data_IF_187463652908
#
_entry.id   IF_187463652908
#
_cell.length_a   1.000
_cell.length_b   1.000
_cell.length_c   1.000
_cell.angle_alpha   90.00
_cell.angle_beta   90.00
_cell.angle_gamma   90.00
#
_symmetry.space_group_name_H-M   'P 1'
#
loop_
_entity.id
_entity.type
_entity.pdbx_description
1 polymer ?
#
# COMPACT_ATOMS: atom_id res chain seq x y z
N UNK A 1 -52.06 -88.67 28.35
CA UNK A 1 -51.03 -89.88 29.52
C UNK A 1 -49.87 -88.72 29.18
N UNK A 2 -49.86 -87.25 29.77
CA UNK A 2 -49.17 -86.89 30.80
C UNK A 2 -47.88 -87.98 31.44
N UNK A 3 -46.73 -87.32 31.70
CA UNK A 3 -46.34 -86.55 32.48
C UNK A 3 -45.36 -85.44 31.85
N UNK A 4 -45.34 -84.31 31.92
CA UNK A 4 -44.09 -83.11 31.62
C UNK A 4 -43.56 -83.02 33.45
N UNK A 5 -42.27 -82.91 33.03
CA UNK A 5 -41.39 -83.02 34.35
C UNK A 5 -40.46 -81.40 34.31
N UNK A 6 -41.15 -80.38 34.58
CA UNK A 6 -40.41 -79.17 34.82
C UNK A 6 -39.52 -79.36 36.32
N UNK A 7 -38.45 -79.03 36.38
CA UNK A 7 -37.67 -79.00 37.23
C UNK A 7 -38.24 -77.51 37.36
N UNK A 8 -38.60 -77.64 38.59
CA UNK A 8 -38.84 -76.24 39.73
C UNK A 8 -38.00 -76.02 40.49
N UNK A 9 -37.85 -74.71 40.78
CA UNK A 9 -36.29 -74.26 41.70
C UNK A 9 -36.83 -74.63 43.22
N UNK A 10 -35.90 -75.11 43.83
CA UNK A 10 -35.65 -75.11 45.59
C UNK A 10 -35.74 -76.57 46.08
N UNK A 11 -34.62 -76.92 45.72
CA UNK A 11 -33.63 -77.67 46.46
C UNK A 11 -34.13 -78.82 47.96
N UNK A 12 -33.34 -80.16 47.69
CA UNK A 12 -32.96 -81.07 48.79
C UNK A 12 -34.19 -81.98 48.31
N UNK A 13 -34.02 -82.83 47.29
CA UNK A 13 -34.34 -84.41 47.30
C UNK A 13 -33.31 -84.75 45.98
N UNK A 14 -32.56 -85.38 45.71
CA UNK A 14 -32.00 -85.61 44.81
C UNK A 14 -32.19 -86.93 44.18
N UNK A 15 -32.62 -88.14 43.71
CA UNK A 15 -32.55 -89.36 43.84
C UNK A 15 -30.96 -90.28 43.57
N UNK A 16 -30.83 -91.44 44.58
CA UNK A 16 -29.88 -91.88 44.65
C UNK A 16 -29.38 -92.13 43.14
N UNK A 17 -27.71 -91.31 43.51
CA UNK A 17 -26.56 -91.94 42.32
C UNK A 17 -26.48 -93.63 42.43
N UNK A 18 -26.52 -94.40 41.70
CA UNK A 18 -26.26 -95.63 41.76
C UNK A 18 -24.42 -95.47 41.64
N UNK A 19 -24.06 -97.03 42.12
CA UNK A 19 -22.56 -97.00 42.94
C UNK A 19 -21.81 -97.46 41.62
N UNK A 20 -20.64 -96.43 41.36
CA UNK A 20 -19.37 -97.04 41.08
C UNK A 20 -19.29 -97.95 39.65
N UNK A 21 -19.16 -97.23 38.61
CA UNK A 21 -18.30 -97.52 36.73
C UNK A 21 -16.90 -96.54 36.93
N UNK A 22 -16.53 -97.62 36.33
CA UNK A 22 -15.39 -96.54 35.89
C UNK A 22 -15.24 -94.80 35.00
N UNK A 23 -14.65 -94.04 35.00
CA UNK A 23 -14.65 -92.64 34.12
C UNK A 23 -15.03 -92.86 32.82
N UNK A 24 -16.51 -92.43 31.91
CA UNK A 24 -16.98 -92.81 30.73
C UNK A 24 -15.67 -91.05 30.13
N UNK A 25 -15.25 -91.17 29.69
CA UNK A 25 -14.84 -89.73 29.15
C UNK A 25 -15.41 -90.07 27.67
N UNK A 26 -16.65 -88.58 27.91
CA UNK A 26 -16.89 -88.53 27.05
C UNK A 26 -16.32 -86.92 26.03
N UNK A 27 -16.14 -87.72 24.59
CA UNK A 27 -15.08 -86.84 23.53
C UNK A 27 -15.73 -85.47 23.98
N UNK A 28 -14.69 -84.44 23.58
CA UNK A 28 -15.36 -83.13 23.59
C UNK A 28 -15.94 -82.66 22.37
N UNK A 29 -16.95 -82.23 22.73
CA UNK A 29 -17.88 -81.73 21.42
C UNK A 29 -17.06 -80.49 20.79
N UNK A 30 -17.57 -80.81 19.23
CA UNK A 30 -16.74 -80.12 18.26
C UNK A 30 -16.79 -78.20 18.45
N UNK A 31 -16.24 -77.12 18.70
CA UNK A 31 -15.92 -75.78 18.65
C UNK A 31 -17.28 -75.29 18.14
N UNK A 32 -18.19 -74.85 18.51
CA UNK A 32 -19.18 -73.78 17.52
C UNK A 32 -18.68 -72.75 16.65
N UNK A 33 -19.59 -72.62 15.38
CA UNK A 33 -19.27 -71.53 14.48
C UNK A 33 -18.71 -70.39 15.57
N UNK A 34 -17.67 -70.07 14.79
CA UNK A 34 -17.04 -68.54 15.20
C UNK A 34 -18.10 -67.25 15.02
N UNK A 35 -18.44 -66.74 15.81
CA UNK A 35 -20.05 -65.49 15.62
C UNK A 35 -19.36 -64.69 14.29
N UNK A 36 -20.27 -63.86 14.23
CA UNK A 36 -19.96 -63.00 12.91
C UNK A 36 -19.47 -61.66 13.69
N UNK A 37 -18.38 -61.10 12.90
CA UNK A 37 -17.96 -59.83 12.79
C UNK A 37 -18.82 -58.66 13.52
N UNK A 38 -18.48 -57.97 14.30
CA UNK A 38 -19.39 -56.46 14.60
C UNK A 38 -19.98 -55.72 14.01
N UNK A 39 -20.47 -54.56 13.67
CA UNK A 39 -20.62 -53.40 12.85
C UNK A 39 -19.23 -52.97 13.25
N UNK A 40 -19.44 -51.71 11.89
CA UNK A 40 -18.24 -51.18 11.59
C UNK A 40 -18.44 -49.73 12.87
N UNK A 41 -17.64 -49.00 13.67
CA UNK A 41 -18.04 -48.21 14.51
C UNK A 41 -18.45 -46.78 13.89
N UNK A 42 -19.08 -45.95 14.36
CA UNK A 42 -19.25 -44.42 13.70
C UNK A 42 -18.04 -43.71 13.40
N UNK A 43 -18.19 -43.12 12.44
CA UNK A 43 -17.06 -42.12 12.01
C UNK A 43 -16.71 -41.39 12.87
N UNK A 44 -15.57 -40.75 13.39
CA UNK A 44 -15.26 -39.38 13.61
C UNK A 44 -16.01 -38.18 14.46
N UNK A 45 -15.58 -37.15 15.08
CA UNK A 45 -16.09 -36.11 14.65
C UNK A 45 -15.09 -35.33 13.53
N UNK A 46 -16.04 -33.97 13.02
CA UNK A 46 -14.93 -33.40 12.15
C UNK A 46 -13.51 -32.47 13.29
N UNK A 47 -12.58 -32.91 12.54
CA UNK A 47 -11.40 -32.27 13.20
C UNK A 47 -11.66 -30.43 13.35
N UNK A 48 -10.53 -29.78 14.20
CA UNK A 48 -11.07 -28.21 14.33
C UNK A 48 -10.70 -27.81 13.08
N UNK A 49 -11.62 -26.21 12.98
CA UNK A 49 -10.78 -25.74 11.80
C UNK A 49 -9.13 -25.14 12.32
N UNK A 50 -8.84 -25.11 10.63
CA UNK A 50 -7.28 -24.60 10.67
C UNK A 50 -7.29 -23.24 11.80
N UNK A 51 -6.15 -23.06 11.32
CA UNK A 51 -5.97 -21.45 11.93
C UNK A 51 -5.56 -20.54 10.83
N UNK A 52 -5.95 -19.09 10.70
CA UNK A 52 -6.03 -18.42 10.41
C UNK A 52 -4.76 -17.85 9.59
N UNK A 53 -4.82 -17.52 8.28
CA UNK A 53 -2.99 -16.90 7.90
C UNK A 53 -2.59 -16.09 8.45
N UNK A 54 -1.17 -15.90 8.54
CA UNK A 54 -0.99 -14.32 8.73
C UNK A 54 -1.35 -13.46 7.60
N UNK A 55 -1.32 -12.13 8.33
CA UNK A 55 -1.62 -10.81 7.19
C UNK A 55 -0.36 -11.03 5.99
N UNK A 56 -0.74 -10.65 5.01
CA UNK A 56 0.02 -10.18 3.64
C UNK A 56 0.95 -9.16 4.35
N UNK A 57 2.03 -9.21 3.48
CA UNK A 57 2.80 -7.59 3.90
C UNK A 57 1.83 -6.35 3.43
N UNK A 58 2.42 -5.46 4.27
CA UNK A 58 1.75 -4.01 3.35
C UNK A 58 1.85 -4.03 1.44
N UNK A 59 1.32 -3.51 0.60
CA UNK A 59 1.31 -3.01 -0.47
C UNK A 59 2.50 -1.76 -0.78
N UNK A 60 3.48 -1.65 -1.58
CA UNK A 60 4.17 -0.52 -2.32
C UNK A 60 3.59 0.82 -2.16
N UNK A 61 2.39 0.97 -2.09
CA UNK A 61 1.64 2.38 -2.21
C UNK A 61 0.85 2.38 -3.90
N UNK A 62 0.49 3.64 -4.21
CA UNK A 62 -0.23 3.96 -5.50
C UNK A 62 0.65 5.21 -6.05
N UNK A 63 1.14 4.96 -7.06
CA UNK A 63 2.13 6.29 -7.85
C UNK A 63 1.04 7.30 -8.73
N UNK A 64 1.26 8.78 -8.06
CA UNK A 64 -0.01 9.15 -8.65
C UNK A 64 1.17 10.10 -9.51
N UNK A 65 0.97 10.28 -10.86
CA UNK A 65 1.59 11.05 -12.04
C UNK A 65 1.53 12.01 -12.63
N UNK A 66 2.23 13.22 -12.08
CA UNK A 66 2.41 14.44 -13.06
C UNK A 66 2.73 14.64 -14.40
N UNK A 67 2.78 15.64 -15.06
CA UNK A 67 3.09 15.50 -16.15
C UNK A 67 2.35 16.64 -17.13
N UNK A 68 3.65 18.17 -17.36
CA UNK A 68 3.02 19.13 -18.32
C UNK A 68 2.78 18.64 -19.72
N UNK A 69 1.49 19.49 -19.78
CA UNK A 69 1.02 19.47 -21.04
C UNK A 69 1.38 20.59 -21.94
N UNK A 70 1.72 21.76 -21.22
CA UNK A 70 2.66 22.83 -21.62
C UNK A 70 3.67 22.75 -21.14
N UNK A 71 4.80 23.95 -21.69
CA UNK A 71 6.17 23.92 -21.15
C UNK A 71 5.47 25.04 -19.33
N UNK A 72 6.42 24.20 -18.56
CA UNK A 72 6.76 25.13 -17.35
C UNK A 72 7.94 25.96 -17.58
N UNK A 73 7.29 27.50 -17.12
CA UNK A 73 7.97 28.49 -17.13
C UNK A 73 8.25 28.97 -16.22
N UNK A 74 9.44 29.15 -15.33
CA UNK A 74 9.93 29.08 -14.43
C UNK A 74 10.66 30.84 -13.74
N UNK A 75 10.67 31.68 -13.07
CA UNK A 75 10.96 32.87 -13.23
C UNK A 75 11.84 33.12 -11.77
N UNK A 76 12.75 33.43 -11.96
CA UNK A 76 13.39 33.94 -10.50
C UNK A 76 13.35 35.83 -10.14
N UNK A 77 13.76 36.27 -9.34
CA UNK A 77 13.54 37.29 -9.21
C UNK A 77 14.72 38.38 -9.13
N UNK A 78 15.07 39.70 -9.13
CA UNK A 78 16.54 40.09 -9.18
C UNK A 78 17.04 40.09 -7.97
N UNK A 79 16.47 39.80 -7.25
CA UNK A 79 17.37 38.96 -5.14
C UNK A 79 17.16 37.75 -5.34
N UNK A 80 16.97 36.76 -6.61
CA UNK A 80 18.10 35.51 -6.53
C UNK A 80 16.30 34.65 -5.82
N UNK A 81 15.52 35.13 -5.33
CA UNK A 81 13.95 34.18 -4.95
C UNK A 81 13.05 34.01 -6.03
N UNK A 82 12.44 32.99 -5.79
CA UNK A 82 11.27 32.45 -6.39
C UNK A 82 10.15 33.43 -7.13
N UNK A 83 10.49 33.86 -8.71
CA UNK A 83 9.45 34.60 -8.96
C UNK A 83 8.59 33.95 -8.90
N UNK A 84 8.20 33.68 -10.61
CA UNK A 84 6.60 33.18 -10.83
C UNK A 84 7.17 31.18 -11.02
N UNK A 85 5.99 30.76 -10.43
CA UNK A 85 5.78 29.31 -10.81
C UNK A 85 5.46 28.26 -11.78
N UNK A 86 5.16 27.21 -11.78
CA UNK A 86 4.60 26.24 -12.64
C UNK A 86 3.75 25.30 -12.07
N UNK A 87 2.60 25.09 -12.02
CA UNK A 87 1.97 23.94 -11.23
C UNK A 87 1.45 23.30 -12.57
N UNK A 88 1.44 21.82 -11.91
CA UNK A 88 1.19 20.81 -13.12
C UNK A 88 0.44 19.47 -12.47
N UNK A 89 -0.53 19.35 -13.80
CA UNK A 89 -1.59 18.30 -13.68
C UNK A 89 -1.22 16.34 -14.12
N UNK A 90 -2.18 16.12 -14.55
CA UNK A 90 -2.13 14.78 -14.93
C UNK A 90 -2.24 15.07 -16.75
N UNK A 91 -1.29 15.63 -17.87
CA UNK A 91 -0.99 16.40 -18.75
C UNK A 91 -1.18 18.07 -19.29
N UNK A 92 -1.52 18.42 -18.02
CA UNK A 92 -2.12 19.95 -18.23
C UNK A 92 -0.98 20.82 -16.83
N UNK A 93 -0.71 22.18 -17.55
CA UNK A 93 0.17 23.07 -16.86
C UNK A 93 -0.50 24.70 -17.03
N UNK A 94 -0.15 24.80 -15.72
CA UNK A 94 -0.40 26.69 -15.46
C UNK A 94 0.70 27.25 -15.25
N UNK A 95 1.04 28.31 -16.17
CA UNK A 95 2.30 29.03 -15.41
C UNK A 95 2.16 30.50 -15.03
N UNK A 96 3.31 31.45 -14.82
CA UNK A 96 2.73 32.33 -14.11
C UNK A 96 1.80 32.54 -12.36
N UNK A 97 2.10 31.52 -11.37
CA UNK A 97 1.67 31.53 -10.46
C UNK A 97 2.74 31.89 -9.18
N UNK A 98 2.18 32.84 -8.75
CA UNK A 98 3.50 33.52 -7.70
C UNK A 98 2.59 33.04 -6.10
N UNK A 99 4.10 32.50 -5.67
CA UNK A 99 3.74 31.62 -4.11
C UNK A 99 3.86 33.25 -3.04
N UNK A 100 4.08 34.10 -3.65
CA UNK A 100 4.57 35.03 -2.69
C UNK A 100 3.49 35.08 -1.74
N UNK A 101 3.37 35.13 -0.37
CA UNK A 101 2.49 35.45 0.74
C UNK A 101 2.37 33.63 0.89
N UNK A 102 2.83 32.32 0.61
CA UNK A 102 2.95 31.38 1.25
C UNK A 102 2.07 30.44 1.14
N UNK A 103 0.65 30.79 0.15
CA UNK A 103 -0.42 30.80 -0.12
C UNK A 103 -0.73 30.35 -1.94
N UNK A 104 -1.49 29.30 -2.19
CA UNK A 104 -1.26 29.72 -3.60
C UNK A 104 -3.15 29.14 -3.88
N UNK A 105 -4.09 30.56 -4.10
CA UNK A 105 -5.43 29.93 -4.51
C UNK A 105 -5.34 29.70 -5.82
N UNK A 106 -6.41 28.51 -6.57
CA UNK A 106 -6.66 28.08 -7.52
C UNK A 106 -8.19 28.55 -8.25
N UNK A 107 -8.48 29.12 -7.42
CA UNK A 107 -9.87 29.97 -7.77
C UNK A 107 -10.38 30.47 -8.96
N UNK A 108 -9.56 30.74 -9.55
CA UNK A 108 -9.85 31.44 -10.81
C UNK A 108 -8.44 30.83 -11.80
N UNK A 109 -8.36 29.73 -11.57
CA UNK A 109 -7.10 29.56 -12.38
C UNK A 109 -7.95 27.61 -12.53
N UNK A 110 -7.17 26.79 -13.41
CA UNK A 110 -7.17 25.49 -13.83
C UNK A 110 -7.34 24.18 -12.41
N UNK A 111 -8.31 23.65 -12.48
CA UNK A 111 -7.64 22.70 -11.00
C UNK A 111 -7.27 21.50 -11.55
N UNK A 112 -5.56 21.60 -11.16
CA UNK A 112 -4.56 20.76 -11.39
C UNK A 112 -4.73 19.45 -10.26
N UNK A 113 -5.20 20.06 -8.74
CA UNK A 113 -5.23 18.90 -7.67
C UNK A 113 -6.21 17.94 -7.46
N UNK A 114 -5.26 16.89 -6.96
CA UNK A 114 -6.41 15.83 -6.81
C UNK A 114 -6.63 15.62 -4.88
N UNK A 115 -7.74 15.03 -5.51
CA UNK A 115 -8.23 14.62 -3.45
C UNK A 115 -8.27 13.61 -3.33
N UNK A 116 -7.28 13.14 -1.81
CA UNK A 116 -7.09 11.82 -1.49
C UNK A 116 -8.50 11.37 -1.01
N UNK A 117 -8.94 10.24 -1.64
CA UNK A 117 -10.00 9.29 -1.16
C UNK A 117 -9.95 8.62 0.36
N UNK A 118 -9.14 8.43 0.71
CA UNK A 118 -8.59 7.73 1.85
C UNK A 118 -7.59 8.23 2.44
N UNK A 119 -6.82 8.32 3.63
CA UNK A 119 -5.95 8.75 4.36
C UNK A 119 -4.50 7.65 3.92
N UNK A 120 -3.67 8.73 3.71
CA UNK A 120 -2.03 7.54 3.21
C UNK A 120 -0.91 8.50 3.70
N UNK A 121 0.18 7.92 2.96
CA UNK A 121 1.55 8.27 3.88
C UNK A 121 2.44 8.91 2.58
N UNK A 122 2.83 9.63 2.34
CA UNK A 122 3.53 10.16 1.37
C UNK A 122 5.10 9.27 1.55
N UNK A 123 5.76 8.54 0.87
CA UNK A 123 6.77 7.92 0.86
C UNK A 123 7.58 8.64 -0.12
N UNK A 124 7.48 8.80 -0.94
CA UNK A 124 8.97 9.62 -1.55
C UNK A 124 8.16 10.62 -3.28
N UNK A 125 8.91 11.52 -3.78
CA UNK A 125 8.98 12.07 -4.84
C UNK A 125 9.78 12.33 -5.82
N UNK A 126 9.23 11.60 -6.97
CA UNK A 126 9.92 12.33 -7.82
C UNK A 126 9.98 13.09 -9.35
N UNK A 127 10.90 13.84 -9.66
CA UNK A 127 11.43 15.00 -10.46
C UNK A 127 12.48 15.00 -11.57
N UNK A 128 11.59 15.53 -13.15
CA UNK A 128 12.21 15.12 -13.92
C UNK A 128 12.00 16.93 -14.48
N UNK A 129 13.26 17.35 -15.09
CA UNK A 129 12.42 18.43 -16.05
C UNK A 129 13.81 18.91 -17.22
N UNK A 130 13.48 19.04 -18.20
CA UNK A 130 14.23 19.20 -19.79
C UNK A 130 13.70 20.20 -20.07
N UNK A 131 14.98 20.98 -20.14
CA UNK A 131 15.05 22.73 -20.54
C UNK A 131 14.82 22.85 -22.42
N UNK A 132 13.85 24.02 -22.43
CA UNK A 132 13.35 24.30 -24.20
C UNK A 132 13.45 25.55 -24.73
N UNK A 133 14.32 26.42 -23.67
CA UNK A 133 15.15 27.32 -24.05
C UNK A 133 16.48 27.40 -23.97
N UNK A 134 17.51 28.21 -23.85
CA UNK A 134 18.95 28.56 -23.68
C UNK A 134 18.82 29.57 -22.78
N UNK A 135 19.59 29.12 -21.66
CA UNK A 135 19.95 29.98 -21.09
C UNK A 135 21.36 30.69 -20.12
N UNK A 136 21.99 31.36 -20.05
CA UNK A 136 23.08 31.24 -19.52
C UNK A 136 23.37 32.32 -18.14
N UNK A 137 24.25 31.45 -17.08
CA UNK A 137 24.28 31.71 -15.80
C UNK A 137 26.01 31.49 -15.62
N UNK A 138 26.83 31.90 -16.05
CA UNK A 138 28.32 32.61 -15.98
C UNK A 138 28.41 32.52 -14.51
N UNK A 139 27.80 33.34 -13.42
CA UNK A 139 28.47 33.33 -12.16
C UNK A 139 27.35 33.29 -10.74
N UNK A 140 26.33 32.30 -11.96
CA UNK A 140 25.17 31.78 -10.55
C UNK A 140 24.34 30.68 -10.83
N UNK A 141 24.10 29.96 -9.99
CA UNK A 141 23.22 28.91 -9.90
C UNK A 141 21.97 28.67 -9.79
N UNK A 142 20.89 28.31 -10.97
CA UNK A 142 19.79 28.10 -10.74
C UNK A 142 19.33 27.07 -9.94
N UNK A 143 18.70 26.45 -8.95
CA UNK A 143 18.03 25.43 -8.87
C UNK A 143 16.85 25.66 -9.05
N UNK A 144 16.18 24.06 -9.91
CA UNK A 144 14.48 24.14 -9.90
C UNK A 144 14.03 23.02 -9.09
N UNK A 145 13.51 23.73 -8.23
CA UNK A 145 12.45 22.66 -7.13
C UNK A 145 10.97 22.04 -8.12
N UNK A 146 10.71 20.82 -7.24
CA UNK A 146 9.29 20.13 -7.72
C UNK A 146 8.83 20.41 -5.93
N UNK A 147 7.80 20.39 -5.63
CA UNK A 147 6.91 20.79 -4.03
C UNK A 147 5.66 20.34 -4.40
N UNK A 148 5.12 19.46 -3.62
CA UNK A 148 3.78 18.96 -3.22
C UNK A 148 3.43 20.14 -2.23
N UNK A 149 2.09 21.00 -2.27
CA UNK A 149 1.44 21.53 -2.13
C UNK A 149 0.06 20.99 -1.63
N UNK A 150 -0.52 21.54 -0.52
CA UNK A 150 -1.63 20.96 0.33
C UNK A 150 -2.86 21.53 0.77
N UNK A 151 -4.19 21.50 0.17
CA UNK A 151 -5.69 21.94 1.24
C UNK A 151 -5.90 20.87 1.77
N UNK A 152 -5.51 20.95 3.18
CA UNK A 152 -6.46 20.10 4.73
C UNK A 152 -7.68 20.69 4.89
N UNK A 153 -7.84 21.95 4.70
CA UNK A 153 -10.00 21.84 4.68
C UNK A 153 -10.18 22.12 3.26
N UNK A 154 -10.23 20.91 2.84
CA UNK A 154 -10.91 20.74 0.79
C UNK A 154 -10.93 22.06 0.61
N UNK A 155 -10.40 23.30 0.15
CA UNK A 155 -10.79 24.24 -0.60
C UNK A 155 -9.61 24.67 -1.79
N UNK A 156 -9.62 25.41 -2.33
CA UNK A 156 -8.38 26.46 -3.56
C UNK A 156 -7.57 26.81 -2.70
N UNK A 157 -7.42 26.86 -1.73
CA UNK A 157 -6.36 27.01 -1.36
C UNK A 157 -4.50 26.00 -0.20
N UNK A 158 -3.88 26.92 -1.52
CA UNK A 158 -2.89 25.50 -0.92
C UNK A 158 -1.98 26.24 -0.48
N UNK A 159 -1.23 24.80 0.81
CA UNK A 159 0.09 25.77 1.60
C UNK A 159 1.12 24.68 1.06
N UNK A 160 2.74 25.01 0.85
CA UNK A 160 3.35 23.83 1.27
C UNK A 160 3.51 22.81 1.96
N UNK A 161 3.89 21.56 1.83
CA UNK A 161 4.16 20.48 1.70
C UNK A 161 5.47 20.36 2.80
N UNK A 162 5.97 20.50 3.96
CA UNK A 162 7.43 20.85 4.22
C UNK A 162 8.22 19.44 4.27
N UNK A 163 8.75 19.35 3.09
CA UNK A 163 9.95 18.00 3.30
C UNK A 163 9.65 17.28 2.02
N UNK A 164 8.34 17.49 1.42
CA UNK A 164 7.59 17.00 0.24
C UNK A 164 8.23 17.88 -0.75
N UNK A 165 9.54 17.96 -1.37
CA UNK A 165 10.17 18.94 -1.99
C UNK A 165 11.69 18.00 -3.09
N UNK A 166 11.40 17.76 -4.05
CA UNK A 166 13.02 17.81 -4.95
C UNK A 166 13.48 18.72 -5.35
N UNK A 167 14.92 19.00 -5.13
CA UNK A 167 15.69 19.76 -5.73
C UNK A 167 16.58 18.81 -6.72
N UNK A 168 16.80 19.64 -7.87
CA UNK A 168 17.22 19.06 -9.02
C UNK A 168 18.50 19.59 -8.99
N UNK A 169 19.04 18.99 -9.97
CA UNK A 169 21.05 19.53 -9.77
C UNK A 169 20.69 21.13 -10.31
N UNK A 170 21.82 21.97 -9.91
CA UNK A 170 21.79 22.84 -10.30
C UNK A 170 21.95 23.27 -11.51
N UNK A 171 21.36 24.17 -12.29
CA UNK A 171 21.54 24.87 -13.47
C UNK A 171 23.03 25.68 -13.27
N UNK A 172 24.37 25.54 -14.05
CA UNK A 172 25.51 26.99 -14.25
C UNK A 172 25.79 27.04 -15.35
N UNK A 173 26.28 27.83 -15.70
CA UNK A 173 27.38 28.56 -17.11
C UNK A 173 26.29 28.44 -18.06
N UNK A 174 26.71 27.77 -19.03
CA UNK A 174 25.49 27.67 -20.85
C UNK A 174 24.43 26.64 -20.77
N UNK A 175 23.40 27.34 -20.36
CA UNK A 175 22.58 25.67 -20.53
C UNK A 175 21.89 25.81 -22.09
N UNK A 176 21.88 24.78 -22.49
CA UNK A 176 21.50 24.22 -23.92
C UNK A 176 20.13 24.01 -23.81
N UNK A 177 19.22 24.11 -25.03
CA UNK A 177 18.25 23.09 -25.12
C UNK A 177 17.87 21.85 -24.88
N UNK A 178 17.33 21.07 -24.70
CA UNK A 178 17.23 19.70 -24.04
C UNK A 178 18.06 19.31 -22.80
N UNK A 179 19.08 19.79 -21.76
CA UNK A 179 19.49 20.40 -21.00
C UNK A 179 18.36 19.03 -19.90
N UNK A 180 18.92 17.98 -19.39
CA UNK A 180 18.10 16.70 -18.95
C UNK A 180 18.79 17.18 -17.09
N UNK A 181 17.60 17.33 -16.22
CA UNK A 181 17.56 17.22 -14.80
C UNK A 181 16.77 16.28 -14.09
N UNK A 182 17.03 15.39 -13.17
CA UNK A 182 15.82 14.48 -12.64
C UNK A 182 16.63 14.26 -11.20
N UNK A 183 16.20 14.02 -10.39
CA UNK A 183 15.87 14.16 -8.63
C UNK A 183 15.10 13.24 -7.66
N UNK A 184 15.22 12.99 -6.81
CA UNK A 184 14.52 12.19 -5.51
C UNK A 184 14.49 12.19 -4.45
N UNK A 185 13.34 12.51 -3.82
CA UNK A 185 13.14 12.22 -2.46
C UNK A 185 12.09 11.41 -1.86
N UNK A 186 13.05 10.05 -1.37
CA UNK A 186 12.51 9.12 -0.60
C UNK A 186 12.85 8.96 0.79
N UNK A 187 11.82 7.99 1.65
CA UNK A 187 11.84 7.40 3.06
C UNK A 187 11.09 9.37 3.43
N UNK A 188 10.22 9.47 2.86
CA UNK A 188 9.23 10.09 3.51
C UNK A 188 8.29 10.03 4.47
N UNK A 189 7.82 10.22 5.42
CA UNK A 189 6.80 9.77 6.70
C UNK A 189 5.84 10.83 6.72
N UNK A 190 5.17 11.43 5.10
CA UNK A 190 3.90 12.54 5.69
C UNK A 190 2.71 12.10 5.54
N UNK A 191 1.96 12.51 6.74
CA UNK A 191 0.51 11.50 6.51
C UNK A 191 -0.34 12.75 6.18
N UNK A 192 -1.10 12.10 5.73
CA UNK A 192 -2.19 13.12 4.37
C UNK A 192 -3.36 12.30 4.76
N UNK A 193 -4.32 13.08 4.99
CA UNK A 193 -5.84 12.56 5.59
C UNK A 193 -6.75 12.25 4.22
N UNK A 194 -7.45 11.88 4.65
CA UNK A 194 -9.18 11.60 3.96
C UNK A 194 -9.62 13.44 3.32
N UNK A 195 -9.79 13.45 1.85
CA UNK A 195 -9.82 14.46 1.58
C UNK A 195 -9.23 15.59 1.25
N UNK A 196 -8.11 15.91 1.55
CA UNK A 196 -6.67 16.05 1.64
C UNK A 196 -6.11 16.30 0.02
N UNK A 197 -6.97 17.93 -0.72
CA UNK A 197 -6.36 18.01 -2.04
C UNK A 197 -4.60 18.32 -2.33
N UNK A 198 -3.84 17.19 -3.07
CA UNK A 198 -3.08 17.19 -3.53
C UNK A 198 -2.12 18.61 -4.60
N UNK A 199 -1.59 19.23 -4.97
CA UNK A 199 -1.27 19.72 -5.71
C UNK A 199 0.44 20.04 -5.94
N UNK A 200 1.06 19.97 -7.47
CA UNK A 200 1.99 19.79 -7.65
C UNK A 200 2.76 21.39 -8.14
N UNK A 201 3.84 21.92 -7.66
CA UNK A 201 4.29 23.22 -7.74
C UNK A 201 5.65 22.93 -8.75
N UNK A 202 6.28 23.29 -9.47
CA UNK A 202 7.75 23.98 -10.14
C UNK A 202 7.92 25.29 -9.31
N UNK A 203 9.38 25.52 -9.00
CA UNK A 203 10.01 26.30 -8.69
C UNK A 203 10.99 26.95 -9.51
N UNK A 204 12.08 27.77 -9.89
CA UNK A 204 13.41 28.08 -9.74
C UNK A 204 13.40 28.97 -8.93
N UNK A 205 15.38 28.94 -8.48
CA UNK A 205 15.55 30.13 -7.20
C UNK A 205 16.78 29.92 -7.86
N UNK A 206 17.61 31.00 -7.16
CA UNK A 206 19.39 31.31 -7.35
C UNK A 206 19.88 31.23 -5.74
N UNK A 207 20.60 29.72 -5.81
CA UNK A 207 20.97 29.42 -4.86
C UNK A 207 22.60 29.26 -4.35
N UNK A 208 23.43 29.83 -6.02
CA UNK A 208 24.71 30.15 -5.33
C UNK A 208 24.98 31.78 -6.43
N UNK A 209 25.96 32.23 -6.20
CA UNK A 209 26.35 33.38 -6.89
C UNK A 209 25.72 34.58 -6.88
N UNK A 210 25.73 35.42 -7.59
CA UNK A 210 25.20 36.88 -7.88
C UNK A 210 23.78 36.48 -8.39
N UNK A 211 22.66 36.74 -7.75
CA UNK A 211 21.30 37.09 -7.78
C UNK A 211 20.89 38.01 -9.01
N UNK A 212 20.07 37.43 -9.32
CA UNK A 212 19.63 37.96 -11.02
C UNK A 212 17.99 37.26 -11.79
N UNK A 213 17.18 38.33 -12.20
CA UNK A 213 16.20 37.79 -12.60
C UNK A 213 16.86 36.70 -14.00
N UNK A 214 16.46 35.47 -13.74
CA UNK A 214 16.45 33.96 -14.90
C UNK A 214 14.99 33.84 -15.00
N UNK A 215 14.76 33.08 -16.07
CA UNK A 215 13.74 32.53 -16.92
C UNK A 215 14.12 31.17 -17.30
N UNK A 216 13.57 30.35 -16.58
CA UNK A 216 13.96 28.78 -16.82
C UNK A 216 12.47 27.84 -17.76
N UNK A 217 12.59 27.80 -18.91
CA UNK A 217 11.71 27.67 -19.37
C UNK A 217 11.66 25.81 -20.10
N UNK A 218 10.76 24.73 -19.52
CA UNK A 218 11.21 23.41 -20.12
C UNK A 218 10.30 22.36 -19.94
N UNK A 219 9.81 21.29 -19.96
CA UNK A 219 8.80 19.99 -19.92
C UNK A 219 9.38 19.56 -18.44
N UNK A 220 8.36 19.46 -17.88
CA UNK A 220 8.46 18.98 -16.44
C UNK A 220 7.79 17.48 -16.02
N UNK A 221 8.00 16.47 -15.08
CA UNK A 221 6.90 15.76 -14.84
C UNK A 221 7.48 15.31 -12.90
N UNK A 222 6.53 14.67 -12.78
CA UNK A 222 6.86 14.06 -11.51
C UNK A 222 6.14 12.77 -11.07
N UNK A 223 6.37 12.08 -10.03
CA UNK A 223 5.68 11.11 -9.37
C UNK A 223 5.62 10.89 -8.09
N UNK A 224 4.62 10.89 -7.03
CA UNK A 224 4.50 10.62 -5.86
C UNK A 224 3.80 9.42 -5.65
N UNK A 225 4.30 8.80 -4.00
CA UNK A 225 4.44 7.46 -3.84
C UNK A 225 3.14 7.59 -2.64
N UNK A 226 2.27 7.12 -2.51
CA UNK A 226 1.48 7.30 -1.09
C UNK A 226 1.01 5.95 -1.11
N UNK A 227 1.58 5.54 0.32
CA UNK A 227 0.97 3.88 0.75
C UNK A 227 -0.37 3.89 1.54
#
# INVERSE_FOLDING_TARGET
MNMSWKCNNNHWNAPPCPPAGPPILCPRGATGPQGFTGPTGPAGPPGPPGLTGLAGPPGPGAIIPFSSGAQAVLTTLGDGAVGTTSLLGFGNSVTGISILGGLIDTTNIFNLAFSMPRGGTITSLTAFFSTNAALSLPTSEVTVSAQLWQSTTPDNSFSPIPGAVVNLPPLTGVINIGTVLSGEVDGLEIEVEPETRLLLVFSAEITSGIPLEAIVIGYASAGVNIR
#
